data_IF_742939308816
#
_entry.id   IF_742939308816
#
_cell.length_a   1.000
_cell.length_b   1.000
_cell.length_c   1.000
_cell.angle_alpha   90.00
_cell.angle_beta   90.00
_cell.angle_gamma   90.00
#
_symmetry.space_group_name_H-M   'P 1'
#
loop_
_entity.id
_entity.type
_entity.pdbx_description
1 polymer ?
#
# COMPACT_ATOMS: atom_id res chain seq x y z
N UNK A 1 -18.77 -0.95 -1.66
CA UNK A 1 -18.35 -0.65 -2.77
C UNK A 1 -18.89 -1.33 -4.09
N UNK A 2 -20.11 -0.91 -4.90
CA UNK A 2 -20.45 -1.34 -5.82
C UNK A 2 -19.91 -1.84 -6.95
N UNK A 3 -20.02 -2.77 -7.62
CA UNK A 3 -18.94 -3.14 -9.42
C UNK A 3 -20.59 -2.71 -9.69
N UNK A 4 -20.11 -1.68 -11.06
CA UNK A 4 -21.22 -1.52 -11.63
C UNK A 4 -21.12 -1.74 -13.26
N UNK A 5 -21.71 -1.97 -14.26
CA UNK A 5 -21.29 -2.58 -15.87
C UNK A 5 -21.38 -1.07 -16.76
N UNK A 6 -20.25 -1.31 -17.08
CA UNK A 6 -19.93 -0.31 -18.25
C UNK A 6 -20.23 -0.78 -19.69
N UNK A 7 -20.89 0.67 -20.26
CA UNK A 7 -20.99 0.48 -21.66
C UNK A 7 -19.80 1.47 -22.38
N UNK A 8 -18.93 0.99 -23.60
CA UNK A 8 -18.42 1.53 -24.88
C UNK A 8 -19.33 2.47 -25.17
N UNK A 9 -18.63 3.59 -25.67
CA UNK A 9 -19.30 4.47 -26.47
C UNK A 9 -18.85 4.35 -27.96
N UNK A 10 -19.84 4.73 -28.43
CA UNK A 10 -19.64 5.02 -30.29
C UNK A 10 -17.79 5.22 -30.69
N UNK A 11 -17.49 6.29 -29.99
CA UNK A 11 -16.00 6.54 -30.22
C UNK A 11 -14.46 5.32 -29.84
N UNK A 12 -15.10 4.47 -29.25
CA UNK A 12 -14.53 3.25 -29.19
C UNK A 12 -12.99 3.65 -27.46
N UNK A 13 -13.38 4.35 -27.07
CA UNK A 13 -12.52 5.35 -26.08
C UNK A 13 -13.02 5.98 -24.70
N UNK A 14 -13.99 6.20 -24.62
CA UNK A 14 -14.74 6.71 -23.62
C UNK A 14 -16.09 5.29 -23.18
N UNK A 15 -16.09 5.45 -22.19
CA UNK A 15 -17.10 4.40 -21.45
C UNK A 15 -18.14 5.62 -20.71
N UNK A 16 -19.46 4.99 -20.70
CA UNK A 16 -20.86 5.15 -19.77
C UNK A 16 -20.81 4.22 -18.28
N UNK A 17 -21.84 4.35 -17.74
CA UNK A 17 -22.53 3.05 -16.31
C UNK A 17 -23.91 3.15 -17.13
N UNK A 18 -24.00 1.60 -17.72
CA UNK A 18 -24.69 0.95 -18.02
C UNK A 18 -26.31 1.39 -17.22
N UNK A 19 -27.03 1.41 -18.00
CA UNK A 19 -28.52 1.95 -17.44
C UNK A 19 -28.49 3.85 -17.30
N UNK A 20 -27.77 4.14 -17.37
CA UNK A 20 -27.97 6.20 -16.92
C UNK A 20 -28.49 6.88 -17.97
N UNK A 21 -29.00 7.44 -17.98
CA UNK A 21 -29.59 8.31 -18.94
C UNK A 21 -29.07 9.27 -20.12
N UNK A 22 -28.94 8.99 -21.05
CA UNK A 22 -28.40 9.90 -21.90
C UNK A 22 -28.42 11.54 -21.28
N UNK A 23 -27.49 12.19 -21.19
CA UNK A 23 -27.37 13.45 -21.23
C UNK A 23 -27.18 14.01 -19.59
N UNK A 24 -26.70 13.14 -18.73
CA UNK A 24 -26.29 13.38 -17.14
C UNK A 24 -25.06 12.42 -17.08
N UNK A 25 -25.08 11.72 -17.68
CA UNK A 25 -23.67 10.40 -17.64
C UNK A 25 -22.61 10.68 -17.59
N UNK A 26 -22.13 11.02 -16.45
CA UNK A 26 -20.13 11.19 -16.78
C UNK A 26 -19.72 10.08 -17.28
N UNK A 27 -18.85 10.81 -18.63
CA UNK A 27 -18.02 9.32 -19.44
C UNK A 27 -17.07 9.19 -18.64
N UNK A 28 -16.45 7.95 -18.98
CA UNK A 28 -14.90 7.59 -17.95
C UNK A 28 -14.33 7.00 -19.22
N UNK A 29 -13.15 7.51 -19.00
CA UNK A 29 -11.46 6.84 -19.79
C UNK A 29 -10.66 5.97 -18.66
N UNK A 30 -9.90 4.76 -19.91
CA UNK A 30 -9.17 4.66 -18.90
C UNK A 30 -8.19 5.40 -18.70
N UNK A 31 -7.31 5.31 -17.00
CA UNK A 31 -6.00 6.21 -16.55
C UNK A 31 -5.18 5.97 -17.49
N UNK A 32 -4.26 6.88 -18.02
CA UNK A 32 -3.17 7.54 -18.47
C UNK A 32 -2.04 6.43 -18.56
N UNK A 33 -1.96 4.88 -17.45
CA UNK A 33 -1.24 4.32 -17.47
C UNK A 33 -1.58 3.11 -18.04
N UNK A 34 -2.80 3.00 -18.14
CA UNK A 34 -3.41 1.88 -19.02
C UNK A 34 -2.40 1.40 -20.36
N UNK A 35 -2.10 2.55 -20.79
CA UNK A 35 -1.17 2.28 -21.90
C UNK A 35 0.07 1.80 -21.86
N UNK A 36 0.34 1.26 -20.50
CA UNK A 36 1.83 0.69 -20.16
C UNK A 36 1.21 -0.88 -19.49
N UNK A 37 -0.15 -0.77 -19.54
CA UNK A 37 -0.74 -2.25 -18.52
C UNK A 37 -0.44 -2.02 -17.66
N UNK A 38 -0.14 -0.91 -16.54
CA UNK A 38 0.29 -0.95 -15.63
C UNK A 38 -1.31 -0.56 -14.89
N UNK A 39 -2.27 -0.45 -15.37
CA UNK A 39 -3.76 0.08 -14.68
C UNK A 39 -4.44 -0.18 -15.48
N UNK A 40 -5.86 -0.53 -15.18
CA UNK A 40 -7.35 -0.79 -15.57
C UNK A 40 -8.11 -0.13 -15.40
N UNK A 41 -8.10 0.72 -14.26
CA UNK A 41 -9.08 1.91 -13.62
C UNK A 41 -8.87 3.31 -14.67
N UNK A 42 -10.95 3.46 -14.40
CA UNK A 42 -11.37 4.31 -15.01
C UNK A 42 -10.93 5.70 -14.47
N UNK A 43 -11.02 7.12 -14.99
CA UNK A 43 -11.19 8.66 -14.75
C UNK A 43 -12.48 8.95 -15.56
N UNK A 44 -13.19 9.75 -14.89
CA UNK A 44 -13.84 10.46 -15.22
C UNK A 44 -13.29 11.58 -16.38
N UNK A 45 -14.55 11.76 -17.87
CA UNK A 45 -13.21 12.40 -18.64
C UNK A 45 -13.60 13.74 -18.07
N UNK A 46 -12.66 15.14 -18.77
CA UNK A 46 -12.77 16.43 -18.06
C UNK A 46 -12.37 16.62 -16.45
N UNK A 47 -11.79 15.40 -15.82
CA UNK A 47 -10.94 15.32 -14.58
C UNK A 47 -9.55 15.95 -14.71
N UNK A 48 -9.16 16.43 -13.71
CA UNK A 48 -7.75 17.71 -13.70
C UNK A 48 -6.40 16.80 -13.72
N UNK A 49 -7.01 15.48 -13.33
CA UNK A 49 -5.57 14.66 -13.79
C UNK A 49 -6.14 13.44 -14.70
N UNK A 50 -5.42 13.01 -15.47
CA UNK A 50 -5.46 11.84 -16.89
C UNK A 50 -5.25 10.59 -16.11
N UNK A 51 -5.02 10.63 -14.28
CA UNK A 51 -4.53 9.37 -13.80
C UNK A 51 -6.00 9.15 -12.88
N UNK A 52 -6.38 7.49 -12.58
CA UNK A 52 -7.02 7.29 -11.65
C UNK A 52 -6.27 8.00 -10.33
N UNK A 53 -6.89 7.80 -9.50
CA UNK A 53 -6.96 7.76 -7.86
C UNK A 53 -5.86 7.21 -6.92
N UNK A 54 -5.55 5.88 -7.76
CA UNK A 54 -4.19 5.22 -7.31
C UNK A 54 -2.89 5.65 -7.65
N UNK A 55 -3.42 5.86 -9.18
CA UNK A 55 -2.04 6.47 -9.95
C UNK A 55 -1.30 7.78 -9.53
N UNK A 56 -2.50 8.54 -9.26
CA UNK A 56 -1.95 9.71 -9.10
C UNK A 56 -1.39 10.08 -7.69
N UNK A 57 -1.69 9.37 -7.01
CA UNK A 57 -0.57 8.64 -5.85
C UNK A 57 0.78 8.74 -5.98
N UNK A 58 1.30 8.44 -7.24
CA UNK A 58 2.53 8.46 -7.51
C UNK A 58 3.21 10.23 -7.65
N UNK A 59 3.96 10.21 -6.93
CA UNK A 59 5.10 11.28 -7.00
C UNK A 59 6.36 10.72 -8.14
N UNK A 60 6.95 9.78 -8.23
CA UNK A 60 7.67 9.23 -8.89
C UNK A 60 7.61 8.02 -9.36
N UNK A 61 7.35 7.49 -10.18
CA UNK A 61 7.95 6.47 -11.36
C UNK A 61 9.18 5.84 -12.31
N UNK A 62 9.57 4.76 -11.94
CA UNK A 62 11.20 4.61 -12.73
C UNK A 62 11.49 4.72 -13.77
N UNK A 63 12.22 5.31 -14.28
CA UNK A 63 12.58 5.24 -15.79
C UNK A 63 12.08 4.09 -16.31
N UNK A 64 11.19 4.07 -17.24
CA UNK A 64 10.53 2.65 -18.03
C UNK A 64 11.70 2.41 -19.49
N UNK A 65 12.54 3.51 -19.81
CA UNK A 65 13.58 3.25 -20.82
C UNK A 65 14.69 2.28 -20.37
N UNK A 66 14.46 1.39 -19.30
CA UNK A 66 15.38 0.33 -18.83
C UNK A 66 15.06 -0.75 -18.86
N UNK A 67 15.74 -2.02 -19.79
CA UNK A 67 15.39 -2.76 -19.39
C UNK A 67 14.73 -3.72 -17.78
N UNK A 68 13.31 -4.26 -18.17
CA UNK A 68 12.43 -4.87 -17.04
C UNK A 68 12.19 -4.13 -15.80
N UNK A 69 12.57 -2.87 -15.80
CA UNK A 69 11.86 -1.40 -14.85
C UNK A 69 10.35 -1.41 -14.97
N UNK A 70 10.50 -1.61 -16.50
CA UNK A 70 8.20 -1.47 -16.50
C UNK A 70 7.73 -2.54 -16.30
N UNK A 71 8.45 -3.97 -15.96
CA UNK A 71 7.32 -4.90 -15.31
C UNK A 71 7.80 -5.12 -14.06
N UNK A 72 8.63 -4.37 -13.57
CA UNK A 72 8.70 -4.54 -12.29
C UNK A 72 8.04 -3.14 -11.38
N UNK A 73 7.16 -2.51 -12.10
CA UNK A 73 6.53 -1.38 -12.24
C UNK A 73 5.52 -1.71 -12.20
N UNK A 74 4.74 -2.51 -12.78
CA UNK A 74 3.69 -3.17 -13.25
C UNK A 74 2.98 -3.71 -11.86
N UNK A 75 4.07 -4.47 -11.93
CA UNK A 75 3.43 -5.49 -10.28
C UNK A 75 3.88 -4.65 -9.00
N UNK A 76 4.33 -3.57 -8.88
CA UNK A 76 4.42 -2.40 -8.24
C UNK A 76 2.80 -1.97 -7.96
N UNK A 77 2.23 -1.10 -9.30
CA UNK A 77 1.43 -0.95 -9.36
C UNK A 77 0.15 -1.65 -9.60
N UNK A 78 0.10 -3.31 -9.52
CA UNK A 78 -0.79 -3.55 -9.18
C UNK A 78 -0.92 -4.51 -7.85
N UNK A 79 0.28 -4.44 -7.20
CA UNK A 79 0.06 -4.02 -5.48
C UNK A 79 -0.40 -3.32 -5.16
N UNK A 80 -0.17 -1.81 -5.44
CA UNK A 80 -0.55 -0.66 -4.73
C UNK A 80 -2.07 -0.53 -5.33
N UNK A 81 -2.28 -1.07 -6.28
CA UNK A 81 -3.80 -0.86 -6.68
C UNK A 81 -4.89 -1.74 -5.74
N UNK A 82 -4.35 -3.06 -5.31
CA UNK A 82 -4.99 -3.82 -4.46
C UNK A 82 -4.95 -3.16 -3.04
N UNK A 83 -4.12 -2.46 -2.62
CA UNK A 83 -3.79 -1.75 -1.02
C UNK A 83 -4.87 -0.24 -1.70
N UNK A 84 -4.94 0.16 -1.99
CA UNK A 84 -5.67 1.74 -2.38
C UNK A 84 -7.33 1.16 -2.35
N UNK A 85 -8.06 -0.35 -3.12
CA UNK A 85 -8.71 -1.11 -3.22
C UNK A 85 -9.45 -1.30 -1.77
N UNK A 86 -8.61 -1.49 -1.23
CA UNK A 86 -8.81 -2.14 0.45
C UNK A 86 -9.06 -1.12 1.32
N UNK A 87 -7.76 0.05 1.33
CA UNK A 87 -8.34 1.29 1.65
C UNK A 87 -9.47 1.80 2.07
N UNK A 88 -10.26 1.79 0.83
CA UNK A 88 -11.64 2.60 0.30
C UNK A 88 -12.43 1.48 0.66
N UNK A 89 -12.40 0.26 0.77
CA UNK A 89 -13.72 -0.81 1.15
C UNK A 89 -13.27 -0.59 3.00
N UNK A 90 -12.60 0.17 3.40
CA UNK A 90 -12.36 0.28 4.92
C UNK A 90 -12.94 1.92 5.37
N UNK A 91 -13.58 2.38 3.95
CA UNK A 91 -13.81 4.20 4.07
C UNK A 91 -12.31 4.65 4.65
N UNK A 92 -11.10 4.31 4.62
CA UNK A 92 -10.25 5.16 5.02
C UNK A 92 -9.65 6.55 3.70
N UNK A 93 -9.50 7.57 4.29
CA UNK A 93 -8.75 8.37 3.52
C UNK A 93 -7.76 8.26 2.61
N UNK A 94 -8.03 8.20 1.52
CA UNK A 94 -7.13 8.27 0.48
C UNK A 94 -7.04 9.87 -0.29
N UNK A 95 -6.44 10.40 0.13
CA UNK A 95 -5.87 11.67 -0.78
C UNK A 95 -4.25 11.89 -0.84
N UNK A 96 -4.10 12.62 -2.25
CA UNK A 96 -2.63 12.83 -2.26
C UNK A 96 -2.26 13.93 -1.95
N UNK A 97 -0.95 13.96 -1.86
CA UNK A 97 -0.34 15.03 -1.41
C UNK A 97 -0.79 16.76 -2.37
N UNK A 98 -0.49 15.72 -3.58
CA UNK A 98 -0.90 17.46 -3.87
C UNK A 98 -2.14 18.06 -3.64
N UNK A 99 -3.42 17.21 -3.41
CA UNK A 99 -4.50 18.06 -2.34
C UNK A 99 -4.50 18.58 -1.31
N UNK A 100 -3.40 17.27 -0.58
CA UNK A 100 -3.76 18.23 0.91
C UNK A 100 -1.89 17.84 1.43
N UNK A 101 -1.04 19.18 0.72
CA UNK A 101 0.35 18.53 1.27
C UNK A 101 0.38 18.08 2.35
N UNK A 102 0.27 18.17 3.97
CA UNK A 102 0.74 18.43 4.87
C UNK A 102 0.41 16.77 5.69
N UNK A 103 -1.03 16.04 5.07
CA UNK A 103 -1.39 15.06 5.22
C UNK A 103 -2.06 14.29 4.14
N UNK A 104 -1.43 14.86 2.83
CA UNK A 104 -2.18 13.24 1.71
C UNK A 104 -1.23 12.24 2.08
N UNK A 105 -1.23 10.93 1.02
CA UNK A 105 -0.14 10.14 0.71
C UNK A 105 0.32 10.08 -0.49
N UNK A 106 1.75 10.13 -0.85
CA UNK A 106 2.33 9.84 -1.96
C UNK A 106 3.37 8.70 -2.23
N UNK A 107 3.34 8.14 -2.99
CA UNK A 107 4.35 7.11 -3.29
C UNK A 107 5.84 7.51 -4.53
N UNK A 108 7.12 7.25 -4.09
CA UNK A 108 8.22 7.43 -4.80
C UNK A 108 8.38 5.68 -5.22
N UNK A 109 8.36 5.47 -6.93
CA UNK A 109 9.46 4.12 -6.66
C UNK A 109 10.62 4.39 -7.54
N UNK A 110 11.50 4.18 -7.19
CA UNK A 110 12.94 4.42 -7.48
C UNK A 110 13.44 3.12 -7.52
N UNK A 111 14.50 3.07 -8.63
CA UNK A 111 15.65 2.18 -8.30
C UNK A 111 16.77 2.54 -7.93
N UNK A 112 17.98 1.55 -7.43
CA UNK A 112 19.38 1.99 -7.28
C UNK A 112 20.01 2.49 -8.08
N UNK A 113 20.75 3.52 -7.81
CA UNK A 113 21.34 4.59 -8.34
C UNK A 113 22.65 3.75 -8.46
N UNK A 114 23.27 2.80 -7.88
CA UNK A 114 24.52 2.47 -7.67
C UNK A 114 24.42 1.05 -6.72
N UNK A 115 24.87 0.25 -7.01
CA UNK A 115 24.94 -1.36 -5.70
C UNK A 115 25.85 -0.44 -4.45
N UNK A 116 26.59 0.66 -4.29
CA UNK A 116 26.77 1.77 -3.45
C UNK A 116 25.84 2.10 -2.41
N UNK A 117 25.00 2.79 -3.40
CA UNK A 117 23.56 3.66 -3.29
C UNK A 117 22.43 3.40 -3.78
N UNK A 118 21.94 2.10 -2.50
CA UNK A 118 20.86 1.65 -2.54
C UNK A 118 19.60 2.68 -1.85
N UNK A 119 18.59 2.47 -2.77
CA UNK A 119 17.13 3.28 -2.20
C UNK A 119 16.84 2.47 -1.12
N UNK A 120 16.16 3.00 0.31
CA UNK A 120 16.00 2.26 1.25
C UNK A 120 14.70 2.46 0.84
N UNK A 121 13.74 1.47 1.25
CA UNK A 121 12.24 1.29 1.05
C UNK A 121 12.29 1.99 2.73
N UNK A 122 10.52 2.22 2.77
CA UNK A 122 10.12 3.13 3.67
C UNK A 122 9.07 4.24 3.90
N UNK A 123 8.79 4.73 5.04
CA UNK A 123 7.65 5.82 5.25
C UNK A 123 8.63 7.12 6.06
N UNK A 124 8.09 8.24 5.27
CA UNK A 124 8.66 9.82 5.26
C UNK A 124 7.21 10.29 5.63
N UNK A 125 6.28 11.07 6.70
CA UNK A 125 5.74 11.81 6.40
C UNK A 125 4.92 11.61 5.69
N UNK A 126 4.27 10.18 5.41
CA UNK A 126 2.96 10.15 4.22
C UNK A 126 4.03 9.93 2.69
N UNK A 127 5.21 10.14 2.46
CA UNK A 127 5.62 9.72 1.37
C UNK A 127 6.29 8.41 1.75
N UNK A 128 5.59 6.95 0.89
CA UNK A 128 5.99 6.09 0.76
C UNK A 128 7.04 5.59 -0.52
N UNK A 129 8.45 5.47 -0.29
CA UNK A 129 9.25 5.35 -1.10
C UNK A 129 9.17 3.36 -0.99
N UNK A 130 9.43 3.19 -2.32
CA UNK A 130 9.60 1.29 -2.41
C UNK A 130 10.65 1.75 -3.68
N UNK A 131 11.82 0.80 -3.06
CA UNK A 131 12.47 0.19 -4.41
C UNK A 131 11.82 -1.00 -4.95
N UNK A 132 12.20 -0.27 -6.66
CA UNK A 132 11.79 -1.59 -7.28
C UNK A 132 12.79 -2.81 -7.77
N UNK A 133 13.80 -2.63 -6.91
CA UNK A 133 14.42 -3.89 -7.02
C UNK A 133 13.25 -5.36 -5.95
N UNK A 134 12.43 -4.68 -5.44
CA UNK A 134 11.53 -5.66 -4.50
C UNK A 134 10.22 -6.34 -5.59
N UNK A 135 10.27 -5.82 -6.71
CA UNK A 135 9.24 -6.33 -7.01
C UNK A 135 10.74 -7.64 -8.09
N UNK A 136 11.89 -7.85 -8.01
CA UNK A 136 12.30 -8.82 -8.21
C UNK A 136 12.09 -9.98 -7.56
N UNK A 137 11.41 -11.54 -7.90
CA UNK A 137 11.33 -12.68 -7.20
C UNK A 137 12.64 -13.12 -6.21
N UNK A 138 14.22 -13.12 -7.07
CA UNK A 138 14.88 -13.47 -6.60
C UNK A 138 15.80 -12.67 -5.63
N UNK A 139 15.99 -11.00 -5.84
CA UNK A 139 16.19 -10.06 -5.18
C UNK A 139 15.18 -10.25 -3.70
N UNK A 140 13.63 -10.31 -3.76
CA UNK A 140 13.13 -10.08 -2.44
C UNK A 140 13.25 -11.91 -1.90
N UNK A 141 13.03 -12.86 -2.52
CA UNK A 141 13.56 -14.11 -1.64
C UNK A 141 15.19 -13.74 -0.83
N UNK A 142 15.80 -13.37 -1.76
CA UNK A 142 17.25 -13.10 -0.62
C UNK A 142 17.63 -11.98 0.21
N UNK A 143 16.43 -11.05 -0.04
CA UNK A 143 16.36 -10.24 1.20
C UNK A 143 15.25 -11.33 2.15
N UNK A 144 14.69 -11.82 2.42
CA UNK A 144 13.67 -12.56 2.62
C UNK A 144 14.76 -13.44 3.71
N UNK A 145 15.18 -13.93 3.05
CA UNK A 145 16.33 -15.14 3.80
C UNK A 145 17.13 -14.43 5.01
N UNK A 146 17.74 -13.32 4.49
CA UNK A 146 18.87 -12.28 5.04
C UNK A 146 18.07 -11.58 6.04
N UNK A 147 16.99 -11.07 5.68
CA UNK A 147 15.95 -10.43 7.06
C UNK A 147 15.53 -11.55 7.98
N UNK A 148 15.84 -12.91 8.08
CA UNK A 148 15.05 -13.89 8.36
C UNK A 148 12.87 -13.73 8.72
N UNK A 149 12.54 -13.14 7.40
CA UNK A 149 11.46 -12.78 7.45
C UNK A 149 10.55 -14.30 6.99
N UNK A 150 9.27 -14.45 7.74
CA UNK A 150 8.67 -15.05 7.28
C UNK A 150 7.72 -15.12 5.71
N UNK A 151 7.48 -13.88 5.56
CA UNK A 151 6.51 -13.97 4.17
C UNK A 151 7.16 -12.65 3.50
N UNK A 152 7.58 -12.13 2.15
CA UNK A 152 8.09 -10.88 2.23
C UNK A 152 7.17 -10.89 0.44
N UNK A 153 6.19 -9.93 0.35
CA UNK A 153 5.34 -9.08 -1.00
C UNK A 153 5.40 -7.95 -0.61
N UNK A 154 5.26 -7.72 -2.10
CA UNK A 154 4.96 -5.82 -2.46
C UNK A 154 4.01 -5.44 -1.77
N UNK A 155 2.77 -5.93 -1.69
CA UNK A 155 1.43 -5.68 -0.94
C UNK A 155 1.63 -5.80 0.62
N UNK A 156 2.56 -7.26 0.86
CA UNK A 156 2.65 -6.64 2.68
C UNK A 156 3.50 -5.77 2.68
N UNK A 157 4.56 -5.44 2.03
CA UNK A 157 5.38 -4.02 2.13
C UNK A 157 4.80 -2.62 2.02
N UNK A 158 3.41 -2.72 0.93
CA UNK A 158 2.99 -1.59 1.37
C UNK A 158 2.00 -1.27 2.04
N UNK A 159 1.63 -2.64 2.80
CA UNK A 159 0.60 -1.92 4.00
C UNK A 159 1.06 -1.77 5.16
N UNK A 160 2.58 -2.49 5.32
CA UNK A 160 3.42 -1.99 6.19
C UNK A 160 3.53 -0.51 6.62
N UNK A 161 4.11 -0.33 5.07
CA UNK A 161 4.60 1.39 4.82
C UNK A 161 2.96 2.38 5.24
N UNK A 162 1.96 1.91 4.79
CA UNK A 162 0.59 2.73 4.97
C UNK A 162 0.21 2.69 6.37
N UNK A 163 1.00 1.97 7.11
CA UNK A 163 0.42 1.24 8.65
C UNK A 163 1.02 2.49 9.01
N UNK A 164 2.42 2.66 8.78
CA UNK A 164 3.31 3.82 9.48
C UNK A 164 2.46 5.50 9.06
N UNK A 165 1.98 5.73 7.82
CA UNK A 165 1.14 6.58 7.49
C UNK A 165 -0.22 6.63 8.53
N UNK A 166 -0.86 5.76 8.59
CA UNK A 166 -2.31 5.88 9.43
C UNK A 166 -2.07 6.09 10.91
N UNK A 167 -1.24 5.43 11.24
CA UNK A 167 -0.66 5.78 12.36
C UNK A 167 -0.34 7.24 12.78
N UNK A 168 0.13 7.80 12.26
CA UNK A 168 0.17 9.99 11.91
C UNK A 168 -0.95 10.23 11.89
N UNK A 169 -1.88 9.33 10.65
CA UNK A 169 -3.29 9.85 10.27
C UNK A 169 -4.65 9.67 11.97
N UNK A 170 -4.16 8.61 12.20
CA UNK A 170 -5.49 7.95 13.37
C UNK A 170 -5.01 8.16 15.04
N UNK A 171 -3.74 8.25 15.09
CA UNK A 171 -3.12 7.65 16.27
C UNK A 171 -2.29 9.29 16.89
N UNK A 172 -1.44 9.47 15.53
CA UNK A 172 -1.00 10.68 16.57
C UNK A 172 -1.96 12.25 16.37
N UNK A 173 -1.25 12.95 18.23
CA UNK A 173 -1.85 13.76 18.27
C UNK A 173 -3.41 14.00 18.59
N UNK A 174 -3.73 12.66 18.89
CA UNK A 174 -5.42 12.21 19.03
C UNK A 174 -5.52 11.43 20.37
N UNK A 175 -6.85 11.66 20.99
CA UNK A 175 -7.05 10.79 22.60
C UNK A 175 -6.63 9.47 21.93
N UNK A 176 -6.58 8.51 21.20
CA UNK A 176 -6.26 7.28 20.82
C UNK A 176 -4.71 6.20 21.09
N UNK A 177 -3.53 8.10 21.71
CA UNK A 177 -2.29 7.60 21.58
C UNK A 177 -2.32 6.98 22.53
N UNK A 178 -3.21 7.25 24.27
CA UNK A 178 -3.32 6.45 25.43
C UNK A 178 -3.20 5.17 25.28
N UNK A 179 -4.81 4.62 24.27
CA UNK A 179 -4.61 3.51 24.28
C UNK A 179 -3.70 2.71 22.77
N UNK A 180 -2.82 3.29 22.12
CA UNK A 180 -1.86 2.27 21.62
C UNK A 180 -0.79 2.06 22.71
N UNK A 181 -0.72 3.55 23.45
CA UNK A 181 0.77 3.24 24.16
C UNK A 181 0.52 2.20 25.54
N UNK A 182 -1.06 1.53 25.46
CA UNK A 182 -1.31 0.82 26.14
C UNK A 182 -1.19 -1.20 25.78
N UNK A 183 -1.36 -0.87 24.05
CA UNK A 183 -1.99 -2.00 23.56
C UNK A 183 -0.08 -2.49 23.10
N UNK A 184 0.76 -1.55 22.57
CA UNK A 184 2.11 -1.39 21.44
C UNK A 184 3.46 -1.02 22.72
N UNK A 185 2.82 -0.09 23.69
CA UNK A 185 3.77 0.57 23.96
C UNK A 185 4.26 1.68 24.28
N UNK A 186 5.59 2.19 24.13
CA UNK A 186 5.67 4.02 24.50
C UNK A 186 6.53 3.81 23.08
N UNK A 187 5.66 4.75 22.06
CA UNK A 187 6.68 4.70 20.83
C UNK A 187 7.69 6.34 21.07
N UNK A 188 7.77 6.56 22.06
CA UNK A 188 8.87 7.46 22.24
C UNK A 188 10.06 7.45 22.37
N UNK A 189 10.46 5.71 22.50
CA UNK A 189 11.80 5.02 22.55
C UNK A 189 12.20 5.36 21.28
N UNK A 190 14.24 5.61 21.69
CA UNK A 190 14.74 6.34 20.37
C UNK A 190 14.65 4.89 19.23
N UNK A 191 14.52 5.49 18.14
CA UNK A 191 14.09 4.07 17.15
C UNK A 191 15.26 3.40 16.80
N UNK A 192 16.46 4.38 16.68
CA UNK A 192 17.45 4.13 16.16
C UNK A 192 18.48 2.95 17.02
N UNK A 193 18.03 3.39 18.25
CA UNK A 193 18.59 2.84 19.63
C UNK A 193 17.53 1.47 19.88
N UNK A 194 16.82 1.30 19.52
CA UNK A 194 15.06 0.14 19.48
C UNK A 194 15.71 -0.47 18.62
N UNK A 195 16.06 -0.31 16.91
CA UNK A 195 16.06 -1.41 15.86
C UNK A 195 18.22 -1.72 16.22
N UNK A 196 18.73 -1.10 16.27
CA UNK A 196 20.45 -1.67 16.35
C UNK A 196 19.83 -2.62 18.02
N UNK A 197 19.32 -2.69 18.71
CA UNK A 197 19.46 -3.41 19.74
C UNK A 197 18.46 -4.80 19.33
N UNK A 198 17.70 -4.87 18.85
CA UNK A 198 16.75 -5.73 17.73
C UNK A 198 18.17 -6.59 16.95
N UNK A 199 18.61 -5.69 15.81
CA UNK A 199 19.43 -6.25 14.86
C UNK A 199 20.54 -7.12 15.91
N UNK A 200 20.99 -6.62 16.94
CA UNK A 200 22.11 -7.71 17.60
C UNK A 200 21.63 -8.86 18.85
N UNK A 201 20.43 -8.46 18.85
CA UNK A 201 19.80 -9.04 20.49
C UNK A 201 18.98 -10.22 19.47
N UNK A 202 18.42 -10.07 18.84
CA UNK A 202 16.92 -10.93 17.93
C UNK A 202 15.92 -10.40 18.69
N UNK A 203 14.86 -10.71 18.56
CA UNK A 203 13.19 -10.88 19.24
C UNK A 203 13.60 -11.60 20.80
N UNK A 204 12.95 -11.50 21.75
CA UNK A 204 12.73 -11.63 23.20
C UNK A 204 12.49 -13.22 23.12
N UNK A 205 12.51 -13.99 24.05
CA UNK A 205 11.78 -15.61 24.17
C UNK A 205 10.34 -15.34 24.05
N UNK A 206 9.57 -16.15 23.85
CA UNK A 206 8.03 -15.93 23.89
C UNK A 206 7.71 -15.05 23.30
N UNK A 207 8.30 -14.25 22.32
CA UNK A 207 7.64 -13.35 21.56
C UNK A 207 6.84 -13.77 20.57
N UNK A 208 6.16 -14.95 20.30
CA UNK A 208 5.16 -15.34 19.64
C UNK A 208 3.87 -15.25 20.01
N UNK A 209 3.85 -15.88 21.49
CA UNK A 209 2.53 -15.49 22.01
C UNK A 209 1.94 -13.78 22.65
N UNK A 210 2.60 -12.80 22.16
CA UNK A 210 2.35 -11.58 22.12
C UNK A 210 2.41 -10.88 21.22
N UNK A 211 3.16 -11.26 20.07
CA UNK A 211 3.79 -10.29 18.43
C UNK A 211 3.18 -11.22 17.50
N UNK A 212 2.96 -10.09 16.97
CA UNK A 212 2.50 -10.79 15.20
C UNK A 212 3.92 -11.42 14.48
N UNK A 213 5.22 -10.38 14.67
CA UNK A 213 6.39 -10.82 14.35
C UNK A 213 7.54 -10.44 15.35
N UNK A 214 8.90 -11.50 14.91
CA UNK A 214 9.77 -10.82 15.43
C UNK A 214 10.80 -9.37 15.14
N UNK A 215 9.77 -8.82 13.96
CA UNK A 215 10.79 -7.58 13.55
C UNK A 215 9.34 -6.15 14.54
N UNK A 216 8.15 -6.94 14.73
CA UNK A 216 7.23 -5.90 15.57
C UNK A 216 7.80 -6.17 17.09
N UNK A 217 8.60 -6.83 17.37
CA UNK A 217 9.32 -6.64 19.20
C UNK A 217 10.31 -5.67 18.66
N UNK A 218 10.52 -4.92 17.99
CA UNK A 218 11.60 -4.05 17.72
C UNK A 218 11.25 -2.86 18.40
N UNK A 219 10.18 -2.04 18.07
CA UNK A 219 9.57 -0.83 18.34
C UNK A 219 8.23 -0.85 18.65
N UNK A 220 7.63 -0.13 19.62
CA UNK A 220 6.45 0.05 19.51
C UNK A 220 5.22 0.30 17.93
N UNK A 221 6.05 1.37 17.35
CA UNK A 221 5.44 1.95 16.10
C UNK A 221 5.77 0.87 15.16
N UNK A 222 6.81 0.10 14.82
CA UNK A 222 6.69 -0.85 14.13
C UNK A 222 5.39 -2.78 14.31
N UNK A 223 5.53 -2.92 15.85
CA UNK A 223 4.16 -3.12 16.35
C UNK A 223 3.03 -3.13 15.25
N UNK A 224 2.73 -1.59 15.65
CA UNK A 224 1.45 -1.30 15.00
C UNK A 224 1.64 -1.33 13.43
N UNK A 225 2.52 -1.23 13.01
CA UNK A 225 2.37 -1.34 11.16
C UNK A 225 2.52 -2.72 10.73
N UNK A 226 3.35 -4.03 11.30
CA UNK A 226 3.37 -4.91 11.63
C UNK A 226 1.77 -5.40 12.05
N UNK A 227 1.48 -5.06 12.87
CA UNK A 227 -0.28 -5.32 13.10
C UNK A 227 -1.68 -5.41 12.29
N UNK A 228 -0.82 -3.91 11.74
CA UNK A 228 -2.10 -2.71 10.65
C UNK A 228 -1.51 -3.72 9.63
N UNK A 229 -0.41 -4.24 9.10
CA UNK A 229 -0.61 -5.50 7.81
C UNK A 229 -1.31 -6.34 7.86
N UNK A 230 -1.13 -7.07 9.15
CA UNK A 230 -1.89 -8.79 9.28
C UNK A 230 -3.30 -8.44 9.23
N UNK A 231 -3.39 -7.25 9.98
CA UNK A 231 -4.93 -6.87 9.71
C UNK A 231 -5.63 -6.61 8.70
N UNK A 232 -5.14 -5.98 7.81
CA UNK A 232 -5.63 -5.99 6.23
C UNK A 232 -5.37 -7.50 5.50
N UNK A 233 -4.23 -8.02 5.99
CA UNK A 233 -3.98 -9.44 5.13
C UNK A 233 -5.16 -10.43 5.71
N UNK A 234 -5.75 -10.28 7.11
CA UNK A 234 -7.17 -11.25 7.66
C UNK A 234 -8.23 -10.48 6.37
N UNK A 235 -8.45 -9.13 6.09
CA UNK A 235 -9.57 -8.90 5.84
C UNK A 235 -9.87 -9.58 4.12
N UNK A 236 -8.60 -9.07 3.23
CA UNK A 236 -8.29 -9.46 2.36
C UNK A 236 -8.61 -11.15 2.11
N UNK A 237 -8.24 -11.79 2.93
CA UNK A 237 -8.34 -13.71 2.88
C UNK A 237 -9.52 -13.34 3.07
N UNK A 238 -10.16 -13.30 3.99
CA UNK A 238 -11.92 -13.31 4.39
C UNK A 238 -12.80 -12.56 3.29
N UNK A 239 -12.65 -11.60 2.34
CA UNK A 239 -13.07 -11.14 1.63
C UNK A 239 -12.86 -11.99 0.20
N UNK A 240 -12.08 -13.18 0.14
CA UNK A 240 -11.53 -13.70 -1.19
C UNK A 240 -12.77 -14.80 -0.55
N UNK A 241 -12.11 -15.56 0.32
CA UNK A 241 -13.11 -16.66 0.89
C UNK A 241 -14.86 -16.68 0.96
N UNK A 242 -15.42 -15.35 0.92
CA UNK A 242 -16.70 -15.02 0.40
C UNK A 242 -16.91 -14.85 -0.79
N UNK A 243 -16.19 -13.89 -1.63
CA UNK A 243 -16.01 -14.26 -2.67
C UNK A 243 -16.26 -15.27 -3.21
N UNK A 244 -15.56 -16.26 -3.02
CA UNK A 244 -16.17 -17.94 -3.51
C UNK A 244 -17.14 -18.63 -3.01
N UNK A 245 -18.12 -18.12 -2.29
CA UNK A 245 -19.52 -18.02 -1.66
C UNK A 245 -19.29 -19.04 -0.04
N UNK A 246 -18.13 -18.85 0.36
CA UNK A 246 -18.02 -19.40 1.61
C UNK A 246 -18.71 -17.98 2.85
N UNK A 247 -19.76 -19.01 3.23
CA UNK A 247 -20.27 -18.34 4.70
C UNK A 247 -20.87 -18.94 5.96
N UNK A 248 -20.05 -18.43 6.50
CA UNK A 248 -20.50 -19.10 8.11
C UNK A 248 -21.61 -19.16 7.73
N UNK A 249 -22.45 -20.64 8.51
CA UNK A 249 -23.70 -20.39 9.23
C UNK A 249 -23.51 -20.78 10.57
N UNK A 250 -23.62 -19.27 11.32
CA UNK A 250 -23.83 -19.82 12.95
C UNK A 250 -24.85 -20.58 13.42
N UNK A 251 -24.54 -21.48 14.11
CA UNK A 251 -25.73 -22.11 14.75
C UNK A 251 -26.43 -20.95 15.77
#
# INVERSE_FOLDING_TARGET
MQLLPLEMQPDGTTYRLYGEPAGTASTYTYCQNHQHDACNWLVPTGSATPFCMACDLNRTIPDLSQPGYWQRWRDIEAAKHRLVYGLLCLCLPVVSKRVYPGKGLQFDFKADESPAHRILTGHDNGLITINIAEADAIEREQARQAMHELYRTLLGHFRHEVGHYYWDRLIDNSPNLVGFRQLFGDERQDYGAALKRHYAQGAPPGWQQHFISAYATSHPWEDWAETWAHYLHIVDTLQTAHAFGLRLEPL
#
